data_IF_756447901516
#
_entry.id   IF_756447901516
#
_cell.length_a   1.000
_cell.length_b   1.000
_cell.length_c   1.000
_cell.angle_alpha   90.00
_cell.angle_beta   90.00
_cell.angle_gamma   90.00
#
_symmetry.space_group_name_H-M   'P 1'
#
loop_
_entity.id
_entity.type
_entity.pdbx_description
1 polymer ?
#
# COMPACT_ATOMS: atom_id res chain seq x y z
N UNK A 1 34.36 -7.53 -22.07
CA UNK A 1 34.18 -8.17 -20.55
C UNK A 1 32.56 -8.22 -19.80
N UNK A 2 32.33 -9.48 -19.87
CA UNK A 2 31.11 -9.75 -19.32
C UNK A 2 30.90 -9.15 -17.41
N UNK A 3 30.23 -8.24 -17.23
CA UNK A 3 30.04 -7.85 -15.93
C UNK A 3 29.26 -8.82 -15.63
N UNK A 4 29.14 -9.85 -14.94
CA UNK A 4 28.93 -10.55 -13.95
C UNK A 4 28.07 -9.96 -12.82
N UNK A 5 26.35 -10.02 -13.58
CA UNK A 5 26.20 -8.86 -12.08
C UNK A 5 25.84 -10.26 -10.89
N UNK A 6 26.27 -9.20 -9.45
CA UNK A 6 26.08 -10.04 -8.58
C UNK A 6 25.08 -10.77 -8.44
N UNK A 7 24.49 -12.03 -7.73
CA UNK A 7 22.94 -12.07 -7.68
C UNK A 7 22.71 -11.47 -6.53
N UNK A 8 21.21 -11.02 -6.94
CA UNK A 8 20.64 -10.51 -5.90
C UNK A 8 20.13 -10.76 -5.27
N UNK A 9 20.09 -10.42 -4.02
CA UNK A 9 19.36 -11.15 -2.66
C UNK A 9 18.10 -10.36 -2.51
N UNK A 10 16.69 -11.11 -2.46
CA UNK A 10 15.70 -10.77 -2.67
C UNK A 10 15.45 -11.33 -0.88
N UNK A 11 14.45 -10.29 0.00
CA UNK A 11 13.95 -10.54 0.90
C UNK A 11 12.48 -10.30 1.33
N UNK A 12 11.59 -11.70 1.93
CA UNK A 12 10.71 -11.85 2.48
C UNK A 12 10.44 -10.49 3.61
N UNK A 13 9.37 -9.55 3.29
CA UNK A 13 8.66 -9.41 4.33
C UNK A 13 6.89 -9.01 4.37
N UNK A 14 7.00 -9.50 6.03
CA UNK A 14 5.43 -9.67 6.10
C UNK A 14 4.93 -8.23 6.70
N UNK A 15 3.57 -8.06 6.38
CA UNK A 15 2.90 -7.17 6.75
C UNK A 15 1.11 -7.17 6.90
N UNK A 16 0.79 -6.40 7.70
CA UNK A 16 -0.43 -6.82 7.89
C UNK A 16 -1.04 -5.01 7.13
N UNK A 17 -2.20 -5.22 6.21
CA UNK A 17 -2.98 -4.08 5.84
C UNK A 17 -4.25 -4.07 6.06
N UNK A 18 -5.14 -2.74 6.46
CA UNK A 18 -6.55 -2.60 6.52
C UNK A 18 -6.59 -1.24 5.74
N UNK A 19 -7.82 -1.52 5.48
CA UNK A 19 -8.31 -0.65 4.71
C UNK A 19 -9.72 -0.12 5.33
N UNK A 20 -9.83 0.72 5.97
CA UNK A 20 -10.85 1.30 7.12
C UNK A 20 -11.64 2.67 6.46
N UNK A 21 -13.20 1.79 6.34
CA UNK A 21 -14.09 3.28 5.46
C UNK A 21 -14.40 4.30 7.04
N UNK A 22 -14.27 4.93 7.10
CA UNK A 22 -14.05 5.79 7.87
C UNK A 22 -15.88 6.79 7.82
N UNK A 23 -15.70 6.96 6.40
CA UNK A 23 -16.74 7.93 5.41
C UNK A 23 -18.69 6.99 5.55
N UNK A 24 -18.17 5.67 5.23
CA UNK A 24 -19.57 5.21 5.37
C UNK A 24 -20.29 4.13 6.58
N UNK A 25 -18.43 4.38 6.83
CA UNK A 25 -18.82 3.13 8.29
C UNK A 25 -19.08 1.90 7.96
N UNK A 26 -19.21 1.33 6.82
CA UNK A 26 -19.94 0.27 6.00
C UNK A 26 -18.37 -0.76 5.50
N UNK A 27 -19.10 -2.08 5.21
CA UNK A 27 -17.92 -3.21 4.97
C UNK A 27 -17.73 -3.12 3.62
N UNK A 28 -16.74 -3.52 2.70
CA UNK A 28 -17.04 -3.99 1.27
C UNK A 28 -17.71 -3.01 -0.01
N UNK A 29 -17.65 -1.35 0.57
CA UNK A 29 -17.77 -0.19 -0.34
C UNK A 29 -16.73 0.19 -0.99
N UNK A 30 -15.23 0.02 -0.78
CA UNK A 30 -13.99 0.28 -1.18
C UNK A 30 -13.37 -0.74 -1.31
N UNK A 31 -12.69 -1.03 -2.71
CA UNK A 31 -11.45 -1.50 -2.90
C UNK A 31 -9.92 -1.27 -2.49
N UNK A 32 -8.96 -1.17 -1.94
CA UNK A 32 -7.60 -0.44 -2.10
C UNK A 32 -6.82 -1.74 -3.14
N UNK A 33 -5.89 -1.39 -4.29
CA UNK A 33 -5.24 -2.26 -4.66
C UNK A 33 -3.89 -1.68 -4.00
N UNK A 34 -2.58 -2.19 -3.82
CA UNK A 34 -1.96 -1.84 -3.44
C UNK A 34 -0.90 -2.57 -4.36
N UNK A 35 0.15 -1.98 -5.06
CA UNK A 35 1.29 -2.70 -6.38
C UNK A 35 2.35 -2.04 -6.11
N UNK A 36 3.29 -3.17 -5.65
CA UNK A 36 4.62 -3.26 -5.53
C UNK A 36 5.60 -2.79 -6.72
N UNK A 37 6.49 -1.83 -6.72
CA UNK A 37 7.12 -1.64 -8.09
C UNK A 37 8.75 -2.85 -8.21
N UNK A 38 9.13 -3.18 -7.31
CA UNK A 38 10.18 -4.23 -7.01
C UNK A 38 10.12 -5.36 -6.71
N UNK A 39 9.08 -6.65 -7.21
CA UNK A 39 8.74 -7.54 -7.02
C UNK A 39 8.98 -8.37 -8.39
N UNK A 40 9.65 -9.42 -8.63
CA UNK A 40 9.94 -10.25 -9.83
C UNK A 40 8.54 -10.51 -10.56
N UNK A 41 7.57 -10.54 -9.90
CA UNK A 41 6.35 -9.98 -10.64
C UNK A 41 6.04 -8.97 -9.41
N UNK A 42 4.95 -7.67 -10.37
CA UNK A 42 4.55 -6.75 -9.80
C UNK A 42 3.21 -7.29 -8.54
N UNK A 43 3.46 -7.30 -7.32
CA UNK A 43 2.45 -7.98 -6.38
C UNK A 43 1.55 -7.03 -6.13
N UNK A 44 0.28 -7.36 -6.52
CA UNK A 44 -0.72 -6.56 -6.64
C UNK A 44 -1.41 -7.15 -5.43
N UNK A 45 -2.25 -6.67 -4.40
CA UNK A 45 -2.61 -7.10 -3.01
C UNK A 45 -3.76 -6.12 -3.34
N UNK A 46 -5.09 -6.91 -3.19
CA UNK A 46 -6.56 -5.70 -3.10
C UNK A 46 -6.80 -6.46 -1.58
N UNK A 47 -7.28 -5.32 -0.77
CA UNK A 47 -8.04 -5.21 0.34
C UNK A 47 -9.47 -4.98 0.34
N UNK A 48 -10.38 -5.08 1.02
CA UNK A 48 -11.37 -4.62 1.09
C UNK A 48 -12.00 -3.86 1.96
N UNK A 49 -12.63 -2.58 2.08
CA UNK A 49 -13.21 -1.30 3.48
C UNK A 49 -13.72 -2.65 4.46
N UNK A 50 -13.14 -2.20 5.47
CA UNK A 50 -13.85 -2.88 6.58
C UNK A 50 -14.16 -1.71 7.83
N UNK A 51 -15.25 -1.79 8.86
CA UNK A 51 -15.26 -1.45 9.99
C UNK A 51 -15.92 -2.21 11.49
N UNK A 52 -15.17 -1.92 12.53
CA UNK A 52 -14.34 -1.10 12.70
C UNK A 52 -12.49 -0.73 12.27
N UNK A 53 -12.43 -2.15 12.26
CA UNK A 53 -11.07 -2.52 11.26
C UNK A 53 -10.58 -4.15 11.29
N UNK A 54 -10.37 -4.49 10.30
CA UNK A 54 -9.87 -6.08 9.60
C UNK A 54 -8.36 -5.76 8.84
N UNK A 55 -7.52 -6.29 9.58
CA UNK A 55 -6.33 -6.71 8.84
C UNK A 55 -5.94 -7.59 8.10
N UNK A 56 -6.01 -7.52 6.93
CA UNK A 56 -5.42 -9.01 5.63
C UNK A 56 -3.69 -8.73 6.13
N UNK A 57 -3.51 -10.04 5.87
CA UNK A 57 -2.18 -10.47 6.13
C UNK A 57 -1.40 -10.76 4.78
N UNK A 58 -0.45 -10.48 4.15
CA UNK A 58 0.53 -10.40 3.42
C UNK A 58 1.89 -10.20 3.38
N UNK A 59 2.35 -10.67 2.71
CA UNK A 59 4.12 -10.92 1.80
C UNK A 59 4.43 -10.37 0.64
N UNK A 60 5.73 -9.55 1.07
CA UNK A 60 5.99 -8.72 -0.25
C UNK A 60 7.30 -9.09 -0.13
N UNK A 61 8.12 -9.64 -1.49
CA UNK A 61 9.48 -9.59 -1.64
C UNK A 61 10.12 -8.59 -2.70
N UNK A 62 11.06 -8.04 -1.43
CA UNK A 62 11.35 -6.87 -1.77
C UNK A 62 13.33 -7.38 -2.12
N UNK A 63 13.87 -6.45 -2.79
CA UNK A 63 15.44 -5.80 -2.96
C UNK A 63 15.79 -5.70 -1.91
N UNK A 64 17.07 -5.76 -1.45
CA UNK A 64 17.30 -5.26 0.10
C UNK A 64 17.78 -4.05 -1.09
N UNK A 65 18.06 -2.44 0.25
CA UNK A 65 18.66 -1.46 0.06
C UNK A 65 17.70 -0.33 -1.12
N UNK A 66 16.80 -1.17 -1.82
CA UNK A 66 16.19 -0.07 -3.02
C UNK A 66 15.07 0.06 -2.11
N UNK A 67 14.60 1.94 -2.78
CA UNK A 67 13.37 2.75 -1.83
C UNK A 67 12.20 1.34 -2.44
N UNK A 68 11.27 1.00 -1.88
CA UNK A 68 10.34 0.34 -2.57
C UNK A 68 8.88 1.41 -2.75
N UNK A 69 8.45 1.20 -4.07
CA UNK A 69 7.06 1.95 -4.09
C UNK A 69 6.01 0.88 -4.53
N UNK A 70 5.13 1.77 -3.52
CA UNK A 70 3.62 0.99 -3.60
C UNK A 70 2.89 1.93 -4.31
N UNK A 71 2.41 1.79 -5.47
CA UNK A 71 1.37 2.52 -5.81
C UNK A 71 -0.17 2.05 -5.18
N UNK A 72 -0.98 3.39 -4.77
CA UNK A 72 -2.09 3.36 -4.05
C UNK A 72 -3.52 2.76 -4.88
N UNK A 73 -4.19 2.49 -5.32
CA UNK A 73 -5.46 2.77 -6.13
C UNK A 73 -6.64 2.38 -5.64
N UNK A 74 -7.47 3.14 -4.85
CA UNK A 74 -8.52 3.07 -4.35
C UNK A 74 -9.95 3.32 -5.12
N UNK A 75 -10.63 2.06 -4.90
CA UNK A 75 -11.54 2.16 -6.26
C UNK A 75 -13.39 1.65 -5.14
N UNK A 76 -14.38 2.33 -5.93
CA UNK A 76 -15.57 1.91 -5.43
C UNK A 76 -15.99 0.13 -5.57
N UNK A 77 -17.24 0.14 -5.09
CA UNK A 77 -17.58 -2.00 -5.47
C UNK A 77 -17.57 -1.77 -6.78
N UNK A 78 -18.20 -0.03 -7.60
CA UNK A 78 -18.39 -0.35 -9.17
C UNK A 78 -17.15 -0.59 -9.76
N UNK A 79 -15.95 -0.25 -9.06
CA UNK A 79 -14.87 -0.21 -9.82
C UNK A 79 -14.25 0.86 -10.94
N UNK A 80 -15.09 2.10 -10.14
CA UNK A 80 -14.87 3.76 -10.17
C UNK A 80 -13.69 3.70 -9.51
N UNK A 81 -12.19 4.76 -9.93
CA UNK A 81 -11.28 4.71 -9.11
C UNK A 81 -11.48 5.99 -8.30
N UNK A 82 -10.88 6.26 -7.60
CA UNK A 82 -11.51 7.33 -6.92
C UNK A 82 -10.26 8.32 -5.85
N UNK A 83 -9.44 7.16 -5.69
CA UNK A 83 -8.21 7.80 -5.20
C UNK A 83 -6.66 7.43 -6.43
N UNK A 84 -5.85 7.45 -6.36
CA UNK A 84 -4.61 7.01 -6.87
C UNK A 84 -3.26 8.00 -5.51
N UNK A 85 -2.52 7.28 -5.12
CA UNK A 85 -1.57 7.73 -4.60
C UNK A 85 0.28 6.60 -4.45
N UNK A 86 0.80 7.11 -3.94
CA UNK A 86 2.11 6.70 -4.31
C UNK A 86 2.76 6.65 -2.36
N UNK A 87 3.20 5.70 -2.09
CA UNK A 87 4.26 5.23 -0.86
C UNK A 87 5.39 4.86 -1.06
N UNK A 88 6.66 5.67 -0.50
CA UNK A 88 7.88 5.30 -1.08
C UNK A 88 8.58 4.98 0.95
N UNK A 89 9.38 3.23 0.69
CA UNK A 89 9.63 2.74 1.60
C UNK A 89 10.59 2.22 1.21
N UNK A 90 11.46 2.15 2.79
CA UNK A 90 12.72 1.49 2.66
C UNK A 90 12.64 0.22 3.94
N UNK A 91 13.32 -0.60 3.05
CA UNK A 91 13.51 -2.16 4.42
C UNK A 91 14.98 -1.83 5.06
N UNK A 92 14.98 -2.20 6.66
CA UNK A 92 16.48 -1.63 6.87
C UNK A 92 16.14 -2.86 7.53
N UNK A 93 17.32 -3.56 7.19
CA UNK A 93 17.72 -5.07 7.19
C UNK A 93 18.56 -5.42 8.51
N UNK A 94 18.76 -4.56 9.64
CA UNK A 94 19.49 -4.48 10.40
C UNK A 94 18.43 -4.27 11.90
N UNK A 95 17.31 -3.45 11.41
CA UNK A 95 16.12 -3.27 12.49
C UNK A 95 14.79 -4.72 11.82
N UNK A 96 15.05 -5.13 10.85
CA UNK A 96 14.19 -6.09 10.29
C UNK A 96 12.66 -4.93 9.99
N UNK A 97 12.57 -3.64 10.11
CA UNK A 97 11.86 -2.61 9.50
C UNK A 97 11.32 -2.48 8.67
N UNK A 98 10.23 -1.74 7.90
CA UNK A 98 10.28 -0.82 7.12
C UNK A 98 9.87 0.62 7.38
N UNK A 99 10.06 1.48 7.18
CA UNK A 99 10.15 2.84 7.01
C UNK A 99 9.94 3.75 6.08
N UNK A 100 8.43 4.40 6.25
CA UNK A 100 7.91 5.28 5.46
C UNK A 100 8.83 6.37 5.02
N UNK A 101 9.38 6.14 3.86
CA UNK A 101 9.93 8.16 3.47
C UNK A 101 9.35 8.99 3.07
N UNK A 102 8.15 8.48 2.83
CA UNK A 102 7.33 9.74 1.80
C UNK A 102 5.73 8.94 1.29
N UNK A 103 5.04 9.25 1.43
CA UNK A 103 3.34 9.27 1.22
C UNK A 103 3.04 10.75 0.43
N UNK A 104 2.50 10.51 -0.77
CA UNK A 104 1.61 10.98 -1.89
C UNK A 104 0.84 10.91 -2.17
N UNK A 105 -0.25 11.84 -2.45
CA UNK A 105 -1.38 11.94 -3.61
C UNK A 105 -1.17 11.89 -5.03
N UNK A 106 -1.18 11.34 -5.94
CA UNK A 106 -0.69 11.92 -7.11
C UNK A 106 -1.17 12.85 -8.47
N UNK A 107 -2.68 13.62 -7.17
CA UNK A 107 -3.46 14.90 -7.27
C UNK A 107 -4.35 15.15 -8.41
N UNK A 108 -5.17 14.21 -9.22
CA UNK A 108 -5.79 14.52 -9.97
C UNK A 108 -7.62 14.13 -10.14
N UNK A 109 -7.60 13.48 -8.54
CA UNK A 109 -9.12 12.55 -8.56
C UNK A 109 -9.84 13.73 -8.20
N UNK A 110 -11.06 14.36 -9.23
CA UNK A 110 -11.36 15.27 -9.25
C UNK A 110 -12.78 14.71 -7.74
N UNK A 111 -12.26 14.27 -6.98
CA UNK A 111 -13.01 13.68 -5.52
C UNK A 111 -12.49 14.01 -4.80
N UNK A 112 -13.56 14.58 -3.67
CA UNK A 112 -13.05 14.89 -2.28
C UNK A 112 -12.43 13.62 -1.92
N UNK A 113 -12.24 12.50 -2.17
CA UNK A 113 -11.52 11.38 -1.56
C UNK A 113 -10.14 11.50 -1.03
N UNK A 114 -9.43 10.83 -0.17
CA UNK A 114 -7.93 11.13 0.66
C UNK A 114 -7.83 9.40 1.15
N UNK A 115 -6.79 9.32 1.48
CA UNK A 115 -6.33 7.92 2.11
C UNK A 115 -5.59 8.68 3.60
N UNK A 116 -5.46 8.21 4.63
CA UNK A 116 -4.69 8.68 5.88
C UNK A 116 -3.52 7.23 6.00
N UNK A 117 -2.80 7.63 5.93
CA UNK A 117 -2.05 6.33 6.56
C UNK A 117 -0.96 6.50 7.84
N UNK A 118 -1.88 5.56 9.17
CA UNK A 118 -1.36 4.81 10.17
C UNK A 118 -0.57 3.71 9.93
N UNK A 119 1.04 4.13 11.08
CA UNK A 119 1.63 2.61 11.20
C UNK A 119 1.98 2.82 12.03
N UNK A 120 1.97 1.02 12.56
CA UNK A 120 2.61 0.82 14.08
C UNK A 120 3.55 -0.62 13.28
N UNK A 121 4.64 -0.68 13.42
CA UNK A 121 5.78 -1.64 13.12
C UNK A 121 5.37 -1.90 11.55
N UNK A 122 4.44 -3.40 11.61
CA UNK A 122 4.04 -3.73 10.52
C UNK A 122 2.69 -4.14 10.09
N UNK A 123 2.12 -3.03 10.69
CA UNK A 123 0.56 -2.78 9.96
C UNK A 123 0.85 -1.70 9.80
N UNK A 124 -0.26 -1.78 8.47
CA UNK A 124 -0.46 -0.30 7.92
C UNK A 124 -1.86 0.15 7.49
N UNK A 125 -2.65 0.95 7.81
CA UNK A 125 -3.99 1.30 8.37
C UNK A 125 -4.29 2.20 7.33
N UNK A 126 -5.03 1.79 5.93
CA UNK A 126 -5.09 3.28 5.24
C UNK A 126 -6.57 3.54 6.18
N UNK A 127 -6.94 4.77 6.36
CA UNK A 127 -8.25 5.11 6.25
C UNK A 127 -9.01 6.29 5.37
N UNK A 128 -9.87 6.22 4.42
CA UNK A 128 -10.83 6.52 3.78
C UNK A 128 -11.08 7.83 4.22
N UNK A 129 -10.84 8.97 4.04
CA UNK A 129 -11.53 10.20 4.59
C UNK A 129 -12.11 11.12 3.45
N UNK A 130 -12.85 12.27 3.65
CA UNK A 130 -13.74 12.96 2.93
C UNK A 130 -15.29 12.89 2.69
N UNK A 131 -16.00 13.45 0.91
CA UNK A 131 -17.15 13.25 1.35
C UNK A 131 -17.48 12.76 -0.06
N UNK A 132 -18.79 12.40 -0.60
CA UNK A 132 -19.06 11.86 -2.42
C UNK A 132 -20.29 12.59 -1.94
N UNK A 133 -20.38 13.18 -2.96
CA UNK A 133 -21.59 14.24 -3.77
C UNK A 133 -22.62 13.31 -4.32
#
# INVERSE_FOLDING_TARGET
>A
MNTKEMPQTFYTFTTYLALIDTVFKTNNKFKLKVISSNSPASQEIEINSSYPNNNVFTEFNIKTADIVVWTLELYKEDNTQVYRGRLELVYNDKDKKLTILKFKEDSDSGTHIGLNLEKNDFNFTFEIFGSID
#
